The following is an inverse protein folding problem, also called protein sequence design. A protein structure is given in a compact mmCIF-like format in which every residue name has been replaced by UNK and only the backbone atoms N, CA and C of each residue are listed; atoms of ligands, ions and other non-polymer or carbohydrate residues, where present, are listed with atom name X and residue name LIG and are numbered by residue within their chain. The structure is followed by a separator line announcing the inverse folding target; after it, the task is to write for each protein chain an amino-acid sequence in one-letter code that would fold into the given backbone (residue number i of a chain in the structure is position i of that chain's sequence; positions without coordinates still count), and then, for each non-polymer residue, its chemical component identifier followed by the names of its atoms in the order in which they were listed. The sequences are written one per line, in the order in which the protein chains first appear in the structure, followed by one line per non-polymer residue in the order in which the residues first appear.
data_IF_638552121819
#
_entry.id   IF_638552121819
#
_cell.length_a   1.000
_cell.length_b   1.000
_cell.length_c   1.000
_cell.angle_alpha   90.00
_cell.angle_beta   90.00
_cell.angle_gamma   90.00
#
_symmetry.space_group_name_H-M   'P 1'
#
loop_
_entity.id
_entity.type
_entity.pdbx_description
1 polymer ?
#
# COMPACT_ATOMS: atom_id res chain seq x y z
N UNK A 1 3.19 -32.46 15.12
CA UNK A 1 2.51 -31.65 14.39
C UNK A 1 3.34 -29.84 14.55
N UNK A 2 2.75 -29.19 13.85
CA UNK A 2 3.24 -27.62 13.77
C UNK A 2 2.51 -26.79 15.15
N UNK A 3 3.60 -25.93 15.63
CA UNK A 3 3.13 -25.23 16.88
C UNK A 3 4.01 -24.38 17.07
N UNK A 4 3.66 -23.28 17.93
CA UNK A 4 4.09 -21.95 18.00
C UNK A 4 4.94 -21.62 19.53
N UNK A 5 6.01 -21.56 19.31
CA UNK A 5 7.13 -20.97 20.95
C UNK A 5 6.36 -19.81 21.05
N UNK A 6 6.13 -18.96 21.40
CA UNK A 6 5.57 -17.72 22.43
C UNK A 6 6.11 -17.28 23.22
N UNK A 7 5.77 -16.17 23.38
CA UNK A 7 6.40 -15.02 25.31
C UNK A 7 5.11 -14.42 25.32
N UNK A 8 4.10 -14.70 26.43
CA UNK A 8 3.43 -13.96 26.58
C UNK A 8 3.70 -12.94 27.90
N UNK A 9 4.06 -11.40 27.58
CA UNK A 9 4.16 -10.75 28.55
C UNK A 9 3.44 -9.63 29.45
N UNK A 10 3.13 -9.55 30.22
CA UNK A 10 2.22 -8.42 31.20
C UNK A 10 2.41 -7.22 30.72
N UNK A 11 1.84 -6.05 30.20
CA UNK A 11 1.85 -4.77 29.80
C UNK A 11 2.07 -4.09 31.06
N UNK A 12 2.61 -3.15 31.21
CA UNK A 12 3.00 -2.20 32.32
C UNK A 12 3.71 -2.70 33.73
N UNK A 13 4.18 -4.19 33.64
CA UNK A 13 4.71 -4.24 34.86
C UNK A 13 6.42 -4.00 34.80
N UNK A 14 6.63 -3.67 35.97
CA UNK A 14 7.83 -3.27 36.02
C UNK A 14 8.45 -4.04 37.52
N UNK A 15 9.50 -5.21 37.65
CA UNK A 15 10.29 -5.64 36.23
C UNK A 15 9.28 -6.69 35.47
N UNK A 16 9.70 -6.92 34.48
CA UNK A 16 8.70 -7.37 33.24
C UNK A 16 8.13 -9.10 33.72
N UNK A 17 6.73 -9.38 34.06
CA UNK A 17 6.56 -10.23 34.08
C UNK A 17 6.02 -11.22 33.02
N UNK A 18 6.29 -12.52 32.66
CA UNK A 18 5.96 -13.35 31.42
C UNK A 18 6.14 -14.54 31.46
N UNK A 19 5.80 -15.33 30.36
CA UNK A 19 6.07 -16.46 30.24
C UNK A 19 6.51 -17.12 28.85
N UNK A 20 7.18 -18.02 28.65
CA UNK A 20 7.49 -18.70 27.71
C UNK A 20 6.81 -19.85 27.33
N UNK A 21 6.05 -20.27 26.39
CA UNK A 21 5.23 -21.13 25.96
C UNK A 21 5.32 -21.62 24.88
N UNK A 22 5.10 -23.33 24.86
CA UNK A 22 4.53 -23.74 23.06
C UNK A 22 3.14 -23.67 23.08
N UNK A 23 2.25 -23.14 22.31
CA UNK A 23 1.14 -24.26 21.71
C UNK A 23 0.61 -24.50 20.14
N UNK A 24 -0.39 -25.03 20.57
CA UNK A 24 -0.73 -25.81 19.13
C UNK A 24 -1.04 -25.15 17.79
N UNK A 25 -0.84 -25.72 16.55
CA UNK A 25 -0.92 -25.28 15.48
C UNK A 25 -2.38 -26.09 15.08
N UNK A 26 -3.07 -25.45 14.25
CA UNK A 26 -4.34 -25.78 13.90
C UNK A 26 -5.10 -25.54 14.83
N UNK A 27 -5.48 -24.93 15.31
CA UNK A 27 -6.95 -24.35 16.07
C UNK A 27 -7.05 -22.92 15.69
N UNK A 28 -8.27 -22.70 16.39
CA UNK A 28 -8.58 -21.11 16.18
C UNK A 28 -8.62 -20.32 17.30
N UNK A 29 -8.75 -18.74 17.00
CA UNK A 29 -8.38 -18.08 18.13
C UNK A 29 -9.22 -17.77 19.03
N UNK A 30 -10.41 -18.67 19.02
CA UNK A 30 -11.34 -19.43 20.15
C UNK A 30 -10.49 -20.24 20.97
N UNK A 31 -9.75 -21.33 20.19
CA UNK A 31 -9.37 -22.14 21.02
C UNK A 31 -7.73 -21.75 21.83
N UNK A 32 -7.32 -20.59 20.90
CA UNK A 32 -6.22 -20.01 21.31
C UNK A 32 -6.54 -19.08 23.06
N UNK A 33 -7.33 -18.38 22.99
CA UNK A 33 -8.03 -17.62 23.86
C UNK A 33 -8.20 -18.13 25.31
N UNK A 34 -8.93 -19.59 25.04
CA UNK A 34 -8.77 -20.18 26.38
C UNK A 34 -7.58 -20.97 27.31
N UNK A 35 -6.47 -21.69 25.89
CA UNK A 35 -5.44 -21.43 26.03
C UNK A 35 -3.95 -20.30 26.63
N UNK A 36 -4.59 -19.27 26.42
CA UNK A 36 -3.64 -17.94 26.94
C UNK A 36 -4.26 -17.68 28.50
N UNK A 37 -5.66 -17.46 28.85
CA UNK A 37 -6.44 -17.32 30.16
C UNK A 37 -5.60 -18.46 30.89
N UNK A 38 -5.62 -19.27 30.66
CA UNK A 38 -5.48 -20.75 31.18
C UNK A 38 -3.53 -20.22 31.67
N UNK A 39 -2.94 -20.50 30.83
CA UNK A 39 -1.27 -19.76 30.93
C UNK A 39 -1.16 -18.58 31.41
N UNK A 40 -1.73 -17.74 31.64
CA UNK A 40 -2.01 -16.25 31.97
C UNK A 40 -3.11 -16.42 33.77
N UNK A 41 -3.18 -17.76 34.28
CA UNK A 41 -3.67 -18.12 35.72
C UNK A 41 -5.08 -17.04 35.35
N UNK A 42 -5.66 -16.55 34.05
CA UNK A 42 -6.84 -15.56 34.75
C UNK A 42 -7.88 -16.22 34.40
N UNK A 43 -9.22 -15.83 34.70
CA UNK A 43 -10.69 -16.83 34.52
C UNK A 43 -11.24 -16.43 33.14
N UNK A 44 -11.51 -17.50 33.22
CA UNK A 44 -12.03 -17.40 31.07
C UNK A 44 -13.10 -16.68 31.33
N UNK A 45 -12.58 -15.47 30.10
CA UNK A 45 -13.60 -14.53 29.73
C UNK A 45 -14.11 -14.54 28.16
N UNK A 46 -15.03 -14.32 28.17
CA UNK A 46 -16.00 -13.94 26.47
C UNK A 46 -15.26 -12.26 26.18
N UNK A 47 -15.14 -11.68 26.92
CA UNK A 47 -14.52 -10.25 26.53
C UNK A 47 -13.22 -10.03 26.30
N UNK A 48 -12.61 -10.91 25.37
CA UNK A 48 -10.96 -11.55 24.97
C UNK A 48 -11.39 -10.84 23.83
N UNK A 49 -10.01 -10.33 23.53
CA UNK A 49 -9.71 -9.73 22.36
C UNK A 49 -8.19 -9.62 21.79
N UNK A 50 -7.75 -10.09 20.62
CA UNK A 50 -6.64 -10.16 19.72
C UNK A 50 -6.68 -8.60 18.71
N UNK A 51 -5.37 -8.15 19.11
CA UNK A 51 -5.04 -7.30 18.24
C UNK A 51 -3.74 -7.19 17.59
N UNK A 52 -3.76 -7.46 16.01
CA UNK A 52 -2.31 -7.54 14.74
C UNK A 52 -2.55 -5.62 14.64
N UNK A 53 -1.57 -5.01 15.23
CA UNK A 53 -1.74 -3.66 14.88
C UNK A 53 -1.15 -3.30 13.75
N UNK A 54 0.32 -4.21 13.00
CA UNK A 54 0.44 -4.03 11.34
C UNK A 54 -0.15 -4.58 10.60
N UNK A 55 -0.95 -5.85 10.90
CA UNK A 55 -2.35 -6.29 10.09
C UNK A 55 -3.70 -5.48 9.98
N UNK A 56 -3.60 -4.48 10.76
CA UNK A 56 -4.85 -3.94 10.76
C UNK A 56 -5.90 -4.85 11.46
N UNK A 57 -5.27 -5.59 12.28
CA UNK A 57 -6.71 -7.01 12.11
C UNK A 57 -6.65 -6.61 14.34
N UNK A 58 -8.14 -6.89 14.32
CA UNK A 58 -8.70 -7.26 15.55
C UNK A 58 -9.61 -8.77 15.59
N UNK A 59 -9.68 -9.24 16.80
CA UNK A 59 -10.41 -10.99 16.40
C UNK A 59 -11.01 -10.74 17.62
N UNK A 60 -12.28 -11.20 17.50
CA UNK A 60 -12.77 -11.64 19.18
C UNK A 60 -14.37 -12.50 18.31
N UNK A 61 -14.74 -12.98 18.94
CA UNK A 61 -16.12 -13.53 18.89
C UNK A 61 -17.16 -12.76 18.55
N UNK A 62 -17.72 -13.54 17.36
CA UNK A 62 -18.97 -13.13 16.67
C UNK A 62 -20.27 -12.56 17.11
N UNK A 63 -20.91 -11.52 17.52
CA UNK A 63 -21.80 -11.15 18.14
C UNK A 63 -23.15 -10.27 17.74
N UNK A 64 -24.24 -10.73 16.84
CA UNK A 64 -24.87 -10.27 15.88
C UNK A 64 -25.03 -9.07 16.73
N UNK A 65 -25.15 -8.12 16.19
CA UNK A 65 -25.76 -6.50 16.56
C UNK A 65 -24.92 -5.75 17.48
N UNK A 66 -23.33 -6.31 18.06
CA UNK A 66 -22.63 -5.98 18.73
C UNK A 66 -21.98 -4.98 17.44
N UNK A 67 -20.77 -3.89 18.01
CA UNK A 67 -19.73 -3.28 17.31
C UNK A 67 -18.91 -4.24 17.13
N UNK A 68 -18.28 -4.67 15.84
CA UNK A 68 -17.26 -6.15 15.72
C UNK A 68 -16.07 -5.14 15.79
N UNK A 69 -15.44 -3.87 15.63
CA UNK A 69 -13.93 -3.45 16.05
C UNK A 69 -14.15 -2.50 17.40
N UNK A 70 -13.05 -2.16 18.15
CA UNK A 70 -12.96 -0.96 19.22
C UNK A 70 -12.80 0.02 18.38
N UNK A 71 -11.67 -0.32 17.40
CA UNK A 71 -11.00 0.90 16.25
C UNK A 71 -11.39 1.18 15.62
N UNK A 72 -11.94 1.74 14.68
CA UNK A 72 -12.40 2.09 13.01
C UNK A 72 -11.50 2.07 12.05
N UNK A 73 -10.25 1.69 12.63
CA UNK A 73 -9.28 1.63 11.38
C UNK A 73 -8.87 0.28 11.17
N UNK A 74 -9.74 -0.88 11.90
CA UNK A 74 -9.16 -2.44 12.02
C UNK A 74 -10.40 -2.92 11.56
N UNK A 75 -9.74 -3.88 10.55
CA UNK A 75 -10.73 -4.50 9.96
C UNK A 75 -10.78 -6.19 11.06
N UNK A 76 -12.30 -6.18 11.68
CA UNK A 76 -12.59 -7.08 12.36
C UNK A 76 -12.57 -8.73 11.86
N UNK A 77 -12.37 -9.49 12.12
CA UNK A 77 -12.25 -11.29 11.80
C UNK A 77 -12.58 -11.90 13.25
N UNK A 78 -13.34 -13.12 12.78
CA UNK A 78 -14.28 -13.87 13.89
C UNK A 78 -12.99 -14.81 14.52
N UNK A 79 -13.33 -15.21 15.46
CA UNK A 79 -12.05 -15.76 16.47
C UNK A 79 -12.28 -16.91 16.28
N UNK A 80 -13.75 -17.63 16.06
CA UNK A 80 -14.09 -19.06 15.59
C UNK A 80 -14.23 -19.49 14.64
N UNK A 81 -13.96 -18.46 13.36
CA UNK A 81 -13.29 -18.68 11.91
C UNK A 81 -12.44 -18.60 11.44
N UNK A 82 -11.23 -18.05 12.20
CA UNK A 82 -9.94 -17.51 11.78
C UNK A 82 -9.04 -18.81 12.97
N UNK A 83 -8.39 -19.46 12.07
CA UNK A 83 -7.23 -20.67 12.54
C UNK A 83 -5.92 -19.51 13.13
N UNK A 84 -5.21 -19.73 13.91
CA UNK A 84 -4.21 -19.10 14.02
C UNK A 84 -3.18 -19.14 13.35
N UNK A 85 -2.97 -20.26 12.99
CA UNK A 85 -1.98 -19.74 11.19
C UNK A 85 -1.55 -19.16 10.22
N UNK A 86 -2.98 -18.52 10.07
CA UNK A 86 -3.08 -17.47 9.11
C UNK A 86 -2.47 -16.10 9.36
N UNK A 87 -2.07 -15.62 11.03
CA UNK A 87 -1.72 -14.97 11.60
C UNK A 87 -0.74 -14.89 12.64
N UNK A 88 -0.58 -15.80 13.40
CA UNK A 88 0.94 -16.01 13.72
C UNK A 88 1.89 -17.02 13.10
N UNK A 89 1.44 -17.30 11.83
CA UNK A 89 2.37 -17.83 10.70
C UNK A 89 3.14 -16.63 10.18
N UNK A 90 2.67 -15.21 10.16
CA UNK A 90 3.34 -14.06 9.19
C UNK A 90 3.61 -12.89 10.40
N UNK A 91 2.95 -12.89 11.26
CA UNK A 91 2.91 -11.47 12.44
C UNK A 91 4.04 -11.82 13.55
N UNK A 92 4.94 -10.68 13.59
CA UNK A 92 6.07 -11.33 15.00
C UNK A 92 5.55 -11.05 16.47
N UNK A 93 4.17 -10.35 16.54
CA UNK A 93 3.82 -10.12 17.77
C UNK A 93 2.01 -9.71 17.62
N UNK A 94 1.32 -10.16 18.51
CA UNK A 94 -0.14 -9.04 19.26
C UNK A 94 0.01 -9.26 20.37
N UNK A 95 -1.52 -8.12 20.46
CA UNK A 95 -1.86 -7.41 21.55
C UNK A 95 -3.02 -8.34 21.96
N UNK A 96 -3.07 -9.50 23.65
CA UNK A 96 -3.86 -10.18 23.52
C UNK A 96 -4.71 -9.13 24.96
N UNK A 97 -5.96 -9.42 25.08
CA UNK A 97 -6.29 -8.59 26.34
C UNK A 97 -7.28 -9.52 26.38
N UNK A 98 -7.54 -9.62 28.29
CA UNK A 98 -8.90 -10.22 29.10
C UNK A 98 -9.67 -9.26 28.95
N UNK A 99 -11.19 -9.49 29.68
CA UNK A 99 -11.79 -9.23 30.26
C UNK A 99 -12.27 -8.74 31.41
N UNK A 100 -10.71 -8.68 32.53
CA UNK A 100 -10.48 -7.82 33.28
C UNK A 100 -9.44 -6.80 33.33
N UNK A 101 -9.22 -6.30 32.29
CA UNK A 101 -8.38 -5.09 32.05
C UNK A 101 -7.23 -5.57 31.78
N UNK A 102 -6.68 -6.81 31.88
CA UNK A 102 -4.83 -6.96 31.69
C UNK A 102 -4.78 -7.17 30.17
N UNK A 103 -3.44 -6.83 29.96
CA UNK A 103 -2.90 -6.78 28.54
C UNK A 103 -1.95 -7.18 28.70
N UNK A 104 -1.62 -8.09 27.27
CA UNK A 104 -0.21 -8.85 27.10
C UNK A 104 0.31 -8.65 25.80
N UNK A 105 1.56 -8.53 25.91
CA UNK A 105 2.35 -8.39 24.53
C UNK A 105 2.35 -9.92 23.91
N UNK A 106 2.57 -10.53 23.15
CA UNK A 106 2.18 -11.81 22.79
C UNK A 106 3.40 -12.03 21.71
N UNK A 107 4.24 -12.25 22.37
CA UNK A 107 5.58 -12.29 20.93
C UNK A 107 5.85 -13.57 20.16
N UNK A 108 5.62 -13.74 19.15
CA UNK A 108 6.09 -15.17 18.41
C UNK A 108 7.43 -15.22 18.43
N UNK A 109 7.98 -16.08 18.94
CA UNK A 109 9.49 -16.38 18.47
C UNK A 109 10.02 -16.85 17.48
N UNK A 110 9.14 -18.13 17.43
CA UNK A 110 9.38 -18.86 16.26
C UNK A 110 8.40 -19.99 16.20
N UNK A 111 8.18 -20.89 14.78
CA UNK A 111 7.52 -21.59 14.36
C UNK A 111 7.87 -23.01 14.74
N UNK A 112 8.13 -24.09 15.15
CA UNK A 112 8.36 -25.60 15.74
C UNK A 112 7.27 -26.35 15.37
N UNK A 113 8.00 -28.16 15.28
CA UNK A 113 7.47 -28.84 15.27
C UNK A 113 7.73 -29.54 16.38
N UNK A 114 6.55 -30.02 17.20
CA UNK A 114 6.75 -30.95 18.77
C UNK A 114 5.73 -31.77 18.45
N UNK A 115 6.12 -33.09 19.38
CA UNK A 115 4.82 -34.14 19.46
C UNK A 115 3.72 -34.17 20.45
N UNK A 116 4.13 -33.06 21.76
CA UNK A 116 3.14 -32.94 22.65
C UNK A 116 2.01 -32.12 22.34
N UNK A 117 0.89 -33.16 22.46
CA UNK A 117 -0.52 -32.59 21.91
C UNK A 117 -1.32 -31.63 22.31
N UNK A 118 -0.56 -30.81 23.36
CA UNK A 118 -0.93 -29.95 24.42
C UNK A 118 -0.11 -28.76 24.62
N UNK A 119 -0.62 -27.75 25.33
CA UNK A 119 0.15 -26.91 25.01
C UNK A 119 1.12 -26.36 26.43
N UNK A 120 2.48 -26.04 26.56
CA UNK A 120 2.99 -25.99 28.16
C UNK A 120 3.96 -24.94 28.41
N UNK A 121 4.03 -24.55 29.30
CA UNK A 121 4.77 -22.96 29.53
C UNK A 121 6.77 -23.89 29.57
N UNK A 122 7.42 -23.20 29.01
CA UNK A 122 8.80 -23.89 29.31
C UNK A 122 9.73 -22.79 30.20
N UNK A 123 9.40 -21.70 30.27
CA UNK A 123 9.80 -20.85 31.56
C UNK A 123 8.80 -19.60 32.01
N UNK A 124 9.10 -19.54 33.04
CA UNK A 124 8.63 -17.89 33.64
C UNK A 124 9.80 -17.32 34.28
N UNK A 125 8.80 -15.79 34.21
CA UNK A 125 9.86 -14.89 35.33
C UNK A 125 8.32 -13.88 35.43
N UNK A 126 8.68 -14.15 37.00
CA UNK A 126 7.62 -13.45 37.95
C UNK A 126 8.63 -12.23 38.49
N UNK A 127 7.97 -11.32 39.19
CA UNK A 127 8.08 -10.04 40.19
C UNK A 127 7.72 -9.93 41.41
N UNK A 128 8.19 -9.28 42.39
CA UNK A 128 7.64 -9.29 43.93
C UNK A 128 6.20 -8.58 44.25
N UNK A 129 5.83 -7.72 42.95
CA UNK A 129 4.74 -6.84 42.88
C UNK A 129 3.90 -7.72 41.98
N UNK A 130 3.91 -8.82 41.22
CA UNK A 130 3.35 -9.63 40.58
C UNK A 130 2.34 -10.66 41.40
N UNK A 131 1.31 -11.27 41.15
CA UNK A 131 0.66 -12.71 41.61
C UNK A 131 1.84 -13.53 41.48
N UNK A 132 1.74 -14.04 42.62
CA UNK A 132 2.58 -15.36 42.76
C UNK A 132 1.70 -16.74 41.66
N UNK A 133 2.75 -17.38 40.51
CA UNK A 133 1.61 -18.28 39.39
C UNK A 133 2.31 -19.47 39.99
N UNK A 134 1.54 -20.47 39.71
CA UNK A 134 2.17 -21.90 39.94
C UNK A 134 3.26 -21.89 39.30
N UNK A 135 3.81 -23.25 40.01
CA UNK A 135 5.45 -23.65 39.48
C UNK A 135 4.76 -24.29 38.09
N UNK A 136 5.87 -23.86 37.16
CA UNK A 136 6.00 -24.86 36.38
C UNK A 136 5.47 -25.71 35.41
N UNK A 137 6.41 -27.46 36.70
CA UNK A 137 5.59 -28.59 36.71
C UNK A 137 4.62 -28.75 36.67
N UNK A 138 3.82 -27.53 37.70
CA UNK A 138 2.12 -27.99 38.61
C UNK A 138 1.22 -27.39 37.45
N UNK A 139 1.61 -26.28 36.55
CA UNK A 139 0.81 -25.61 35.56
C UNK A 139 0.75 -26.65 34.21
N UNK A 140 2.50 -27.16 33.80
CA UNK A 140 1.87 -27.87 32.91
C UNK A 140 1.47 -29.10 32.64
N UNK A 141 1.43 -29.78 34.09
CA UNK A 141 0.38 -31.12 34.97
C UNK A 141 -1.02 -30.95 34.73
N UNK A 142 -1.44 -29.32 34.64
CA UNK A 142 -2.97 -28.91 34.82
C UNK A 142 -3.08 -28.75 33.47
N UNK A 143 -2.69 -27.74 32.42
CA UNK A 143 -2.71 -27.98 30.80
C UNK A 143 -2.67 -29.46 30.05
N UNK A 144 -1.46 -30.14 30.36
CA UNK A 144 -1.81 -31.86 29.82
C UNK A 144 -3.09 -32.20 29.95
N UNK A 145 -3.51 -32.19 31.51
CA UNK A 145 -4.79 -32.46 31.91
C UNK A 145 -6.10 -32.20 31.42
N UNK A 146 -6.18 -30.67 31.11
CA UNK A 146 -7.13 -29.95 30.11
C UNK A 146 -7.21 -29.52 28.78
N UNK A 147 -6.03 -29.74 27.82
CA UNK A 147 -5.87 -29.31 27.41
C UNK A 147 -5.45 -29.97 25.88
N UNK A 148 -5.64 -31.34 25.97
CA UNK A 148 -5.15 -32.34 24.85
C UNK A 148 -5.94 -31.87 23.95
N UNK A 149 -5.43 -32.31 22.81
CA UNK A 149 -5.69 -32.07 21.47
C UNK A 149 -5.62 -33.16 20.37
N UNK A 150 -6.71 -33.33 20.33
CA UNK A 150 -7.54 -33.83 19.32
C UNK A 150 -7.10 -33.16 17.50
N UNK A 151 -6.39 -34.11 16.35
CA UNK A 151 -6.41 -33.72 15.24
C UNK A 151 -7.12 -33.90 14.18
N UNK A 152 -8.09 -33.49 13.18
CA UNK A 152 -8.57 -33.99 12.39
C UNK A 152 -9.57 -32.79 11.07
N UNK A 153 -10.72 -32.82 11.02
CA UNK A 153 -11.31 -31.82 10.48
C UNK A 153 -11.59 -30.38 11.06
N UNK A 154 -11.43 -29.72 10.03
CA UNK A 154 -11.71 -28.14 10.45
C UNK A 154 -12.96 -28.05 12.37
N UNK A 155 -12.45 -27.55 12.99
CA UNK A 155 -13.74 -27.14 14.26
C UNK A 155 -13.70 -25.62 14.25
N UNK A 156 -14.87 -25.03 14.55
CA UNK A 156 -15.36 -23.72 14.37
C UNK A 156 -16.28 -23.04 15.87
N UNK A 157 -16.03 -24.45 16.76
CA UNK A 157 -16.73 -24.15 17.76
C UNK A 157 -16.40 -22.47 18.59
N UNK A 158 -17.39 -22.13 19.12
CA UNK A 158 -17.12 -20.90 19.52
C UNK A 158 -16.70 -20.63 20.85
N UNK A 159 -16.29 -19.61 21.29
CA UNK A 159 -15.76 -19.68 22.74
C UNK A 159 -17.33 -19.79 24.06
N UNK A 160 -18.04 -19.53 23.35
CA UNK A 160 -19.57 -19.78 23.98
C UNK A 160 -19.61 -21.56 24.46
N UNK A 161 -19.25 -22.40 23.52
CA UNK A 161 -19.69 -23.78 23.39
C UNK A 161 -18.33 -24.04 23.91
N UNK A 162 -17.47 -23.72 23.86
CA UNK A 162 -16.09 -23.97 24.26
C UNK A 162 -16.27 -24.10 25.79
N UNK A 163 -16.49 -22.82 26.35
CA UNK A 163 -16.54 -22.73 27.92
C UNK A 163 -18.09 -23.67 28.39
N UNK A 164 -18.68 -23.72 27.23
CA UNK A 164 -20.08 -25.03 28.37
C UNK A 164 -19.31 -26.24 27.93
N UNK A 165 -18.74 -27.05 27.10
CA UNK A 165 -18.03 -28.11 27.52
C UNK A 165 -17.03 -28.20 28.32
N UNK A 166 -16.17 -27.12 28.90
CA UNK A 166 -15.12 -27.45 30.10
C UNK A 166 -16.63 -27.24 31.44
N UNK A 167 -17.40 -26.68 31.68
CA UNK A 167 -18.58 -26.53 32.84
C UNK A 167 -18.92 -27.82 33.18
N UNK A 168 -19.09 -28.77 31.70
CA UNK A 168 -19.61 -29.80 31.66
C UNK A 168 -19.49 -31.14 31.65
N UNK A 169 -17.48 -30.67 31.63
CA UNK A 169 -16.82 -31.71 31.59
C UNK A 169 -16.57 -32.57 30.00
N UNK A 170 -17.09 -32.13 29.00
CA UNK A 170 -16.35 -32.39 28.06
C UNK A 170 -15.58 -32.07 26.88
N UNK A 171 -14.72 -30.71 27.51
CA UNK A 171 -14.10 -30.40 27.12
C UNK A 171 -12.87 -31.30 26.42
N UNK A 172 -11.97 -30.59 24.73
CA UNK A 172 -11.10 -30.93 24.55
C UNK A 172 -10.98 -29.89 23.08
N UNK A 173 -9.58 -29.98 23.02
CA UNK A 173 -9.36 -28.98 22.19
C UNK A 173 -9.30 -29.57 20.60
N UNK A 174 -9.08 -29.14 19.53
CA UNK A 174 -9.83 -29.99 18.49
C UNK A 174 -8.54 -29.25 16.91
N UNK A 175 -7.75 -29.63 16.92
CA UNK A 175 -6.74 -29.48 15.93
C UNK A 175 -7.13 -29.76 14.85
N UNK A 176 -7.47 -28.83 13.16
CA UNK A 176 -7.33 -29.18 11.92
C UNK A 176 -6.22 -29.78 11.45
N UNK A 177 -5.91 -30.75 10.86
CA UNK A 177 -4.49 -30.98 9.83
C UNK A 177 -4.61 -30.72 8.72
N UNK A 178 -5.80 -30.09 8.34
CA UNK A 178 -5.61 -28.95 7.14
C UNK A 178 -6.75 -27.58 7.69
N UNK A 179 -6.34 -27.01 8.13
CA UNK A 179 -6.89 -25.90 8.58
C UNK A 179 -7.27 -24.61 7.47
N UNK A 180 -8.47 -24.26 7.67
CA UNK A 180 -9.30 -23.98 6.38
C UNK A 180 -10.11 -22.26 7.28
N UNK A 181 -9.60 -21.41 6.99
CA UNK A 181 -10.05 -20.35 8.45
C UNK A 181 -11.67 -19.80 7.15
N UNK A 182 -12.71 -19.29 7.89
CA UNK A 182 -13.65 -18.77 7.16
C UNK A 182 -13.29 -17.21 7.66
N UNK A 183 -14.66 -16.72 6.13
CA UNK A 183 -13.94 -15.20 5.82
C UNK A 183 -15.75 -14.67 6.24
N UNK A 184 -16.83 -15.07 5.83
CA UNK A 184 -18.56 -14.48 5.89
C UNK A 184 -18.68 -13.57 7.20
N UNK A 185 -18.02 -13.87 8.62
CA UNK A 185 -18.51 -13.20 9.73
C UNK A 185 -17.39 -11.50 9.51
N UNK A 186 -16.18 -11.92 8.57
CA UNK A 186 -15.00 -10.85 8.87
C UNK A 186 -15.69 -9.76 8.06
N UNK A 187 -15.38 -8.82 8.97
CA UNK A 187 -15.95 -7.48 8.33
C UNK A 187 -14.56 -6.38 8.17
N UNK A 188 -14.35 -5.55 7.06
CA UNK A 188 -14.10 -4.47 6.96
C UNK A 188 -14.17 -3.05 7.53
N UNK A 189 -13.18 -2.79 7.85
CA UNK A 189 -12.99 -1.41 8.26
C UNK A 189 -13.27 -0.34 7.31
N UNK A 190 -13.82 0.75 7.87
CA UNK A 190 -14.21 1.95 7.12
C UNK A 190 -12.99 2.72 6.24
N UNK A 191 -11.99 2.36 6.75
CA UNK A 191 -10.32 2.66 6.00
C UNK A 191 -9.84 2.09 5.24
N UNK A 192 -10.16 0.40 5.55
CA UNK A 192 -9.58 -0.65 4.46
C UNK A 192 -10.51 -0.51 3.16
N UNK A 193 -12.00 -0.35 3.22
CA UNK A 193 -12.99 0.20 2.36
C UNK A 193 -12.79 1.27 1.60
N UNK A 194 -12.39 2.37 2.26
CA UNK A 194 -11.83 3.52 1.53
C UNK A 194 -10.88 3.53 1.05
N UNK A 195 -9.84 2.69 1.22
CA UNK A 195 -8.96 2.28 0.53
C UNK A 195 -8.82 1.73 -0.93
N UNK A 196 -9.78 0.27 -0.63
CA UNK A 196 -10.61 -0.64 -1.88
C UNK A 196 -10.97 0.01 -2.69
N UNK A 197 -12.18 1.50 -2.42
CA UNK A 197 -12.64 2.25 -2.85
C UNK A 197 -11.43 3.08 -3.95
N UNK A 198 -10.60 3.69 -3.46
CA UNK A 198 -9.50 4.41 -3.98
C UNK A 198 -9.07 3.63 -5.06
N UNK A 199 -8.37 2.28 -4.67
CA UNK A 199 -7.62 2.15 -5.68
C UNK A 199 -8.44 1.43 -6.62
N UNK A 200 -9.72 1.23 -6.77
CA UNK A 200 -10.95 0.41 -7.89
C UNK A 200 -10.73 1.75 -8.69
N UNK A 201 -11.29 3.08 -8.34
CA UNK A 201 -11.23 4.22 -9.18
C UNK A 201 -9.74 4.62 -9.68
N UNK A 202 -8.78 4.42 -8.97
CA UNK A 202 -7.32 4.34 -9.79
C UNK A 202 -7.13 3.62 -10.70
N UNK A 203 -7.73 2.39 -10.83
CA UNK A 203 -7.67 1.19 -11.43
C UNK A 203 -8.96 1.53 -12.49
N UNK A 204 -9.74 1.93 -12.84
CA UNK A 204 -10.60 2.44 -13.14
C UNK A 204 -10.22 3.58 -14.40
N UNK A 205 -9.50 4.63 -13.69
CA UNK A 205 -9.51 5.92 -14.22
C UNK A 205 -8.16 5.22 -15.23
N UNK A 206 -7.19 4.51 -14.98
CA UNK A 206 -6.08 4.18 -15.86
C UNK A 206 -6.67 3.29 -16.89
N UNK A 207 -7.56 2.86 -17.04
CA UNK A 207 -8.25 1.33 -17.46
C UNK A 207 -8.99 2.15 -18.29
N UNK A 208 -9.50 3.76 -18.12
CA UNK A 208 -10.81 4.54 -18.74
C UNK A 208 -9.07 5.54 -19.75
N UNK A 209 -8.16 5.57 -19.27
CA UNK A 209 -7.10 6.33 -20.22
C UNK A 209 -6.89 5.29 -21.05
N UNK A 210 -6.81 3.85 -20.87
CA UNK A 210 -6.01 2.96 -21.73
C UNK A 210 -7.32 2.92 -23.12
N UNK A 211 -8.57 2.73 -22.81
CA UNK A 211 -9.73 2.73 -23.43
C UNK A 211 -9.76 3.89 -24.33
N UNK A 212 -9.51 5.09 -23.76
CA UNK A 212 -10.15 6.74 -24.68
C UNK A 212 -8.58 7.04 -25.46
N UNK A 213 -7.73 6.19 -25.79
CA UNK A 213 -6.19 6.29 -26.03
C UNK A 213 -6.17 5.67 -27.61
N UNK A 214 -6.91 5.33 -28.50
CA UNK A 214 -7.03 4.69 -29.79
C UNK A 214 -7.62 6.08 -30.82
N UNK A 215 -7.30 7.59 -30.38
CA UNK A 215 -7.19 9.07 -31.27
C UNK A 215 -5.67 8.93 -30.40
N UNK A 216 -5.23 9.29 -31.47
CA UNK A 216 -3.70 9.60 -31.52
C UNK A 216 -4.16 11.33 -32.27
N UNK A 217 -3.79 11.75 -31.33
CA UNK A 217 -4.15 13.10 -30.62
C UNK A 217 -2.50 13.33 -31.63
N UNK A 218 -3.04 13.91 -32.60
CA UNK A 218 -1.41 14.08 -33.17
C UNK A 218 -1.93 15.86 -33.60
N UNK A 219 -1.20 16.84 -32.47
CA UNK A 219 -1.30 18.43 -32.84
C UNK A 219 -0.58 18.38 -34.04
N UNK A 220 -1.26 19.82 -34.69
CA UNK A 220 -0.47 20.62 -35.43
C UNK A 220 0.01 22.11 -34.56
N UNK A 221 1.15 22.24 -35.31
CA UNK A 221 1.78 23.94 -34.42
C UNK A 221 0.65 24.88 -34.79
N UNK A 222 0.15 25.22 -36.05
CA UNK A 222 -0.98 25.89 -36.51
C UNK A 222 -2.35 25.90 -35.76
N UNK A 223 -2.32 24.66 -35.11
CA UNK A 223 -3.41 24.40 -34.12
C UNK A 223 -3.56 24.87 -32.89
N UNK A 224 -1.94 24.77 -32.28
CA UNK A 224 -1.72 25.11 -31.02
C UNK A 224 -1.69 26.83 -30.88
N UNK A 225 -1.25 27.47 -32.71
CA UNK A 225 -1.00 28.81 -31.93
C UNK A 225 -2.33 29.48 -32.40
N UNK A 226 -3.42 28.78 -33.09
CA UNK A 226 -4.70 28.79 -33.17
C UNK A 226 -5.70 29.56 -31.59
N UNK A 227 -4.92 28.62 -31.09
CA UNK A 227 -5.60 29.45 -29.23
C UNK A 227 -4.97 30.58 -28.36
N UNK A 228 -3.70 30.85 -29.05
CA UNK A 228 -3.20 31.95 -28.26
C UNK A 228 -3.61 33.40 -28.96
N UNK A 229 -3.25 34.62 -28.05
CA UNK A 229 -4.06 35.70 -28.63
C UNK A 229 -3.07 36.14 -29.71
N UNK A 230 -3.81 37.53 -30.41
CA UNK A 230 -2.60 37.57 -31.59
C UNK A 230 -1.95 38.97 -30.83
N UNK A 231 -1.81 39.47 -29.63
CA UNK A 231 -0.64 39.74 -28.99
C UNK A 231 1.03 39.06 -28.90
N UNK A 232 0.01 37.89 -28.25
CA UNK A 232 0.94 36.47 -27.91
C UNK A 232 1.93 35.98 -29.25
N UNK A 233 1.01 35.85 -30.03
CA UNK A 233 1.90 35.64 -31.64
C UNK A 233 2.54 37.04 -32.17
N UNK A 234 2.37 38.00 -32.13
CA UNK A 234 3.47 39.11 -32.27
C UNK A 234 4.23 38.98 -31.07
N UNK A 235 4.50 38.81 -30.28
CA UNK A 235 5.45 39.18 -29.22
C UNK A 235 6.06 37.71 -29.83
N UNK A 236 6.17 36.35 -30.25
CA UNK A 236 6.82 35.74 -30.55
C UNK A 236 7.39 35.74 -31.92
N UNK A 237 6.66 36.50 -32.71
CA UNK A 237 7.30 36.69 -34.33
C UNK A 237 8.33 38.26 -34.07
N UNK A 238 8.41 38.57 -32.69
CA UNK A 238 9.14 39.56 -32.43
C UNK A 238 10.74 38.94 -31.87
N UNK A 239 10.49 37.86 -31.01
CA UNK A 239 11.32 37.08 -30.43
C UNK A 239 12.35 36.18 -31.99
N UNK A 240 11.33 36.32 -33.14
CA UNK A 240 12.08 35.19 -34.03
C UNK A 240 12.21 36.79 -35.00
N UNK A 241 12.51 37.84 -34.94
CA UNK A 241 13.16 39.21 -35.74
C UNK A 241 12.49 38.75 -37.01
N UNK A 242 10.91 38.60 -37.16
CA UNK A 242 10.26 38.47 -37.96
C UNK A 242 9.70 40.44 -38.84
N UNK A 243 10.46 40.01 -39.86
CA UNK A 243 9.45 41.63 -40.40
C UNK A 243 8.34 41.78 -41.26
N UNK A 244 7.53 42.89 -41.08
CA UNK A 244 6.28 43.29 -41.54
C UNK A 244 5.29 42.62 -41.24
N UNK A 245 5.10 42.39 -39.85
CA UNK A 245 4.27 41.50 -39.02
C UNK A 245 3.16 41.92 -38.41
N UNK A 246 3.29 43.32 -37.85
CA UNK A 246 2.68 44.53 -36.93
C UNK A 246 0.92 44.21 -37.37
N UNK A 247 0.67 44.32 -38.91
CA UNK A 247 -0.54 44.45 -39.38
C UNK A 247 -1.07 43.09 -40.22
N UNK A 248 -0.43 42.10 -39.97
CA UNK A 248 -0.67 40.86 -40.51
C UNK A 248 -2.24 40.14 -39.75
N UNK A 249 -3.26 39.38 -40.73
CA UNK A 249 -4.05 38.78 -39.48
C UNK A 249 -3.88 37.71 -39.32
N UNK A 250 -4.31 37.00 -37.95
CA UNK A 250 -3.53 35.95 -37.39
C UNK A 250 -3.74 34.77 -37.59
N UNK A 251 -4.14 33.99 -38.57
CA UNK A 251 -4.31 33.27 -39.69
C UNK A 251 -2.92 33.56 -40.31
N UNK A 252 -2.66 34.07 -41.21
CA UNK A 252 -1.35 35.07 -41.69
C UNK A 252 -0.41 35.09 -40.82
N UNK A 253 -0.58 35.47 -40.05
CA UNK A 253 1.02 35.51 -38.41
C UNK A 253 1.06 34.19 -38.33
N UNK A 254 0.34 33.00 -37.52
CA UNK A 254 0.38 31.75 -37.70
C UNK A 254 1.19 31.12 -38.42
N UNK A 255 0.57 30.91 -39.97
CA UNK A 255 1.64 30.93 -41.36
C UNK A 255 3.16 31.17 -41.10
N UNK A 256 3.33 32.38 -41.08
CA UNK A 256 4.67 32.90 -40.80
C UNK A 256 5.46 32.85 -39.68
N UNK A 257 5.10 32.49 -38.34
CA UNK A 257 5.91 31.67 -37.08
C UNK A 257 5.75 30.50 -37.26
N UNK A 258 5.27 29.87 -38.20
CA UNK A 258 5.59 28.12 -38.09
C UNK A 258 5.86 27.99 -39.46
N UNK A 259 6.64 28.72 -40.35
CA UNK A 259 7.29 28.74 -41.48
C UNK A 259 9.07 28.97 -41.36
N UNK A 260 8.92 29.89 -40.16
CA UNK A 260 10.40 30.45 -39.67
C UNK A 260 10.86 29.55 -38.11
N UNK A 261 9.82 28.92 -37.61
CA UNK A 261 10.37 27.63 -36.18
C UNK A 261 10.88 26.19 -37.12
N UNK A 262 10.16 26.18 -38.13
CA UNK A 262 10.23 25.19 -39.07
C UNK A 262 11.67 24.97 -39.32
N UNK A 263 12.59 25.87 -39.83
CA UNK A 263 13.59 26.09 -40.40
C UNK A 263 14.60 25.71 -39.48
N UNK A 264 15.41 25.13 -39.58
CA UNK A 264 16.25 24.19 -39.11
C UNK A 264 17.80 25.09 -38.38
N UNK A 265 18.02 25.79 -38.95
CA UNK A 265 18.67 27.15 -38.35
C UNK A 265 18.19 27.93 -36.99
N UNK A 266 17.26 28.47 -37.14
CA UNK A 266 16.29 28.60 -36.24
C UNK A 266 15.54 27.50 -34.85
N UNK A 267 15.39 26.50 -34.91
CA UNK A 267 15.10 25.57 -34.28
C UNK A 267 16.60 25.36 -33.86
N UNK A 268 17.35 25.03 -33.46
CA UNK A 268 18.99 25.32 -33.81
C UNK A 268 18.74 26.20 -32.69
N UNK A 269 19.00 27.60 -32.82
CA UNK A 269 18.81 28.35 -31.95
C UNK A 269 18.11 28.29 -30.91
N UNK A 270 16.58 28.08 -31.07
CA UNK A 270 15.76 28.19 -29.54
C UNK A 270 16.46 26.86 -29.23
N UNK A 271 16.40 25.75 -29.39
CA UNK A 271 16.96 24.79 -28.93
C UNK A 271 17.89 24.72 -27.76
N UNK A 272 19.24 25.86 -28.36
CA UNK A 272 19.94 26.56 -27.23
C UNK A 272 19.40 27.03 -26.08
N UNK A 273 18.52 27.74 -25.83
CA UNK A 273 18.12 28.70 -24.71
C UNK A 273 17.35 27.12 -23.59
N UNK A 274 16.87 26.30 -23.67
CA UNK A 274 16.81 25.08 -22.93
C UNK A 274 17.84 24.71 -22.47
N UNK A 275 17.42 24.44 -20.61
CA UNK A 275 18.31 23.43 -19.91
C UNK A 275 18.63 21.67 -20.47
N UNK A 276 19.18 21.27 -20.18
CA UNK A 276 19.30 20.17 -20.16
C UNK A 276 18.66 19.16 -19.50
N UNK A 277 17.40 19.66 -18.89
CA UNK A 277 16.19 18.88 -17.81
C UNK A 277 15.11 19.07 -18.54
N UNK A 278 15.24 20.06 -19.10
CA UNK A 278 13.72 20.88 -20.37
C UNK A 278 14.30 19.98 -21.48
N UNK A 279 15.38 19.86 -22.07
CA UNK A 279 15.61 18.51 -23.29
C UNK A 279 15.04 17.45 -23.45
N UNK A 280 15.48 16.93 -21.67
CA UNK A 280 15.25 15.56 -21.47
C UNK A 280 13.68 15.07 -21.62
N UNK A 281 13.05 16.05 -21.13
CA UNK A 281 11.83 16.15 -20.91
C UNK A 281 10.77 16.17 -21.93
N UNK A 282 11.25 17.56 -23.42
CA UNK A 282 10.84 17.45 -24.92
C UNK A 282 11.16 15.87 -25.20
N UNK A 283 12.26 15.44 -24.93
CA UNK A 283 12.73 14.20 -25.74
C UNK A 283 12.01 12.79 -25.56
N UNK A 284 11.75 13.32 -24.23
CA UNK A 284 11.07 12.16 -23.60
C UNK A 284 9.51 11.97 -24.80
N UNK A 285 8.83 12.98 -25.00
CA UNK A 285 7.46 13.39 -25.12
C UNK A 285 7.86 12.89 -26.89
N UNK A 286 8.87 12.79 -27.10
CA UNK A 286 9.20 12.50 -28.93
C UNK A 286 9.07 11.63 -29.02
N UNK A 287 9.53 9.84 -27.89
CA UNK A 287 9.68 8.91 -27.95
C UNK A 287 8.27 7.97 -27.25
N UNK A 288 6.94 9.03 -27.47
CA UNK A 288 6.13 8.20 -27.66
C UNK A 288 4.89 8.83 -28.33
N UNK A 289 3.87 8.44 -28.16
CA UNK A 289 2.83 9.01 -29.20
C UNK A 289 2.29 10.35 -28.74
N UNK A 290 3.01 10.77 -27.88
CA UNK A 290 1.95 11.81 -26.50
C UNK A 290 2.09 10.92 -25.40
N UNK A 291 2.26 11.79 -23.61
CA UNK A 291 1.58 11.14 -22.71
C UNK A 291 1.33 12.00 -21.52
N UNK A 292 0.96 11.60 -20.59
CA UNK A 292 0.46 12.81 -19.50
C UNK A 292 1.73 12.84 -18.28
N UNK A 293 2.00 14.40 -18.60
CA UNK A 293 3.36 14.61 -17.82
C UNK A 293 3.21 14.09 -16.65
N UNK A 294 4.25 14.31 -15.63
CA UNK A 294 3.54 14.47 -14.21
C UNK A 294 3.71 15.87 -14.08
N UNK A 295 3.57 16.66 -12.64
CA UNK A 295 3.62 18.01 -12.13
C UNK A 295 4.82 19.04 -13.05
N UNK A 296 5.80 18.50 -12.23
CA UNK A 296 6.98 18.58 -12.77
C UNK A 296 7.69 18.76 -14.09
N UNK A 297 7.22 17.53 -14.59
CA UNK A 297 7.44 17.71 -16.20
C UNK A 297 6.35 18.77 -17.04
N UNK A 298 5.62 18.73 -16.40
CA UNK A 298 4.83 20.16 -17.11
C UNK A 298 5.48 21.68 -17.43
N UNK A 299 6.06 21.92 -16.11
CA UNK A 299 7.09 23.15 -15.93
C UNK A 299 8.38 23.33 -17.02
N UNK A 300 8.80 22.10 -17.02
CA UNK A 300 9.90 21.84 -18.27
C UNK A 300 9.39 22.10 -19.40
N UNK A 301 8.51 22.16 -19.64
CA UNK A 301 7.25 21.58 -20.78
C UNK A 301 7.00 23.11 -21.35
N UNK A 302 6.97 24.53 -20.80
CA UNK A 302 5.89 25.42 -20.92
C UNK A 302 6.96 26.26 -22.37
N UNK A 303 7.99 26.22 -22.15
CA UNK A 303 8.76 27.14 -23.01
C UNK A 303 9.05 26.20 -24.87
N UNK A 304 8.57 24.63 -24.08
CA UNK A 304 8.23 24.39 -25.76
C UNK A 304 6.61 24.69 -26.13
N UNK A 305 5.82 24.60 -25.50
CA UNK A 305 4.62 25.07 -25.65
C UNK A 305 4.33 26.58 -26.41
N UNK A 306 5.03 27.40 -26.01
CA UNK A 306 5.45 29.17 -26.20
C UNK A 306 6.24 28.76 -27.46
N UNK A 307 6.56 27.86 -27.77
CA UNK A 307 7.13 27.68 -29.67
C UNK A 307 6.40 26.78 -30.24
N UNK A 308 4.99 26.26 -29.73
CA UNK A 308 4.41 25.36 -30.28
C UNK A 308 5.28 24.09 -30.94
N UNK A 309 6.18 23.95 -29.99
CA UNK A 309 6.68 22.52 -30.15
C UNK A 309 6.00 21.39 -30.02
N UNK A 310 5.54 21.65 -28.67
CA UNK A 310 4.46 20.82 -27.57
C UNK A 310 3.07 21.09 -27.81
N UNK A 311 2.29 20.37 -27.89
CA UNK A 311 1.18 20.84 -27.69
C UNK A 311 0.45 19.49 -26.08
N UNK A 312 -0.10 20.77 -25.46
CA UNK A 312 -0.27 20.26 -23.67
C UNK A 312 -1.96 20.73 -23.94
N UNK A 313 -2.73 19.64 -23.90
CA UNK A 313 -4.13 19.59 -23.72
C UNK A 313 -4.76 19.79 -22.84
N UNK A 314 -6.03 20.29 -22.33
CA UNK A 314 -6.56 20.62 -21.31
C UNK A 314 -6.35 19.33 -20.13
N UNK A 315 -6.52 18.08 -20.48
CA UNK A 315 -6.08 17.10 -19.86
C UNK A 315 -4.99 16.82 -19.00
N UNK A 316 -3.98 17.80 -19.36
CA UNK A 316 -2.48 17.54 -19.60
C UNK A 316 -1.98 16.98 -20.09
N UNK A 317 -2.59 15.76 -21.50
CA UNK A 317 -1.77 15.39 -22.40
C UNK A 317 -0.84 16.36 -22.92
N UNK A 318 0.12 15.72 -23.01
CA UNK A 318 1.61 16.53 -24.30
C UNK A 318 1.81 15.93 -25.36
N UNK A 319 1.98 16.15 -26.32
CA UNK A 319 2.44 15.48 -27.93
C UNK A 319 3.34 16.36 -28.54
N UNK A 320 3.98 16.25 -29.41
CA UNK A 320 4.79 16.80 -30.37
C UNK A 320 4.38 17.10 -31.96
N UNK A 321 3.90 17.83 -32.41
CA UNK A 321 3.77 17.86 -33.62
C UNK A 321 4.20 17.18 -34.86
N UNK A 322 4.04 16.43 -35.68
CA UNK A 322 4.97 15.76 -36.76
C UNK A 322 6.02 16.55 -37.28
N UNK A 323 5.85 17.52 -37.76
CA UNK A 323 6.53 18.62 -38.08
C UNK A 323 7.63 18.81 -37.55
N UNK A 324 7.28 19.25 -36.06
CA UNK A 324 8.48 19.35 -35.13
C UNK A 324 9.44 18.23 -35.22
N UNK A 325 8.65 16.72 -35.14
CA UNK A 325 9.93 15.61 -34.68
C UNK A 325 10.45 15.80 -35.92
N UNK A 326 9.98 16.19 -37.53
CA UNK A 326 10.75 15.43 -38.78
C UNK A 326 11.93 16.95 -38.82
N UNK A 327 11.70 18.17 -38.52
CA UNK A 327 12.78 19.08 -38.33
C UNK A 327 13.82 18.78 -37.21
N UNK A 328 13.52 18.45 -35.91
CA UNK A 328 14.52 17.82 -34.69
C UNK A 328 15.09 16.91 -34.87
N UNK A 329 14.83 15.78 -35.73
CA UNK A 329 15.46 14.86 -35.82
C UNK A 329 16.41 14.75 -37.06
N UNK A 330 16.53 16.31 -37.51
CA UNK A 330 17.95 16.47 -38.72
C UNK A 330 18.88 17.60 -37.66
N UNK A 331 18.10 18.24 -36.58
CA UNK A 331 18.95 19.26 -36.05
C UNK A 331 19.54 18.74 -34.88
N UNK A 332 18.94 17.37 -34.23
CA UNK A 332 19.70 17.00 -32.97
C UNK A 332 20.91 15.43 -33.50
N UNK A 333 21.62 16.26 -33.74
CA UNK A 333 22.96 15.42 -34.25
C UNK A 333 24.12 15.24 -33.25
N UNK A 334 25.00 14.54 -33.33
CA UNK A 334 26.00 14.47 -32.02
C UNK A 334 26.77 16.10 -32.33
N UNK A 335 27.08 16.77 -33.27
CA UNK A 335 27.77 17.59 -33.88
C UNK A 335 27.00 18.79 -32.53
N UNK A 336 25.39 18.99 -32.82
CA UNK A 336 24.50 19.95 -31.75
C UNK A 336 24.43 19.36 -30.69
N UNK A 337 24.74 18.34 -30.32
CA UNK A 337 24.64 17.79 -28.78
C UNK A 337 26.09 18.19 -28.13
N UNK A 338 27.05 18.29 -28.69
CA UNK A 338 28.44 18.85 -27.99
C UNK A 338 28.12 19.98 -28.23
N UNK A 339 28.17 20.82 -29.04
CA UNK A 339 27.77 22.81 -28.99
C UNK A 339 26.75 22.84 -28.04
N UNK A 340 25.85 22.65 -27.56
CA UNK A 340 25.26 22.89 -26.45
C UNK A 340 25.63 22.93 -25.01
N UNK A 341 26.36 22.03 -25.08
CA UNK A 341 27.03 21.09 -23.45
C UNK A 341 28.19 22.33 -23.42
N UNK A 342 29.08 22.26 -24.45
CA UNK A 342 29.93 23.82 -24.26
C UNK A 342 29.78 25.11 -24.38
N UNK A 343 28.30 25.19 -24.53
CA UNK A 343 27.75 26.64 -24.64
C UNK A 343 27.14 26.96 -23.28
N UNK A 344 26.66 26.03 -22.57
CA UNK A 344 26.08 26.08 -21.30
C UNK A 344 27.52 25.77 -20.51
N UNK A 345 28.19 25.35 -20.52
CA UNK A 345 29.48 25.71 -19.44
C UNK A 345 30.10 27.00 -19.54
N UNK A 346 30.00 28.04 -20.27
CA UNK A 346 30.32 29.11 -20.40
C UNK A 346 29.53 29.85 -19.73
N UNK A 347 28.49 30.38 -19.57
CA UNK A 347 27.09 30.72 -19.25
C UNK A 347 27.03 30.63 -17.39
N UNK A 348 27.29 29.44 -17.16
CA UNK A 348 27.75 28.88 -15.66
C UNK A 348 29.12 29.66 -15.23
#
# INVERSE_FOLDING_TARGET
MKTFQIKLAEKKTKPPVWKRCIVPGGITFSQLAVILEAIAETEVSEQYEFEFYQAGIQLREWREGEQAVRRYNFDYWCSSDTYIDDLMGREPWFTFRTGKEKEYRVTIEKCVTDEKPYPYILKQKESPDSRTWMDVEKANQELRGQFQVTYGDPDYRTFDELKQEMKTGSFGLRGAEKPVSRTERNEKSSETKLREFADLLQKHLAENRNAQERYTRNPEMAEIMSSWTKEELKSLAEDLELKGYHSLKKDILVGKIKEELLKPSVMERQMMMFSDEEIAAFESVLKTTGYYPVRKDLELLEGFYNLAYVGIYNDNFAAVPDEVKKIYKKVNTPKFRKKRKTEMLREK
#
